data_IF_222020504117
#
_entry.id   IF_222020504117
#
_cell.length_a   1.000
_cell.length_b   1.000
_cell.length_c   1.000
_cell.angle_alpha   90.00
_cell.angle_beta   90.00
_cell.angle_gamma   90.00
#
_symmetry.space_group_name_H-M   'P 1'
#
loop_
_entity.id
_entity.type
_entity.pdbx_description
1 polymer ?
#
# COMPACT_ATOMS: atom_id res chain seq x y z
N UNK A 1 -8.28 -20.16 1.71
CA UNK A 1 -8.37 -18.68 1.37
C UNK A 1 -8.37 -18.48 -0.35
N UNK A 2 -9.61 -17.53 -0.53
CA UNK A 2 -10.15 -17.43 -2.58
C UNK A 2 -9.17 -15.77 -2.65
N UNK A 3 -8.07 -16.24 -3.53
CA UNK A 3 -7.00 -15.08 -4.11
C UNK A 3 -8.27 -13.75 -4.68
N UNK A 4 -8.20 -12.48 -4.03
CA UNK A 4 -8.78 -11.12 -4.56
C UNK A 4 -8.13 -10.62 -5.71
N UNK A 5 -8.57 -9.68 -6.37
CA UNK A 5 -7.96 -9.28 -7.69
C UNK A 5 -7.62 -8.15 -6.74
N UNK A 6 -7.76 -7.51 -5.95
CA UNK A 6 -7.83 -6.37 -5.51
C UNK A 6 -6.25 -5.63 -5.38
N UNK A 7 -5.75 -4.30 -5.88
CA UNK A 7 -4.53 -3.41 -5.38
C UNK A 7 -4.49 -2.77 -4.18
N UNK A 8 -3.39 -3.01 -3.82
CA UNK A 8 -3.40 -2.25 -1.85
C UNK A 8 -2.15 -1.32 -1.92
N UNK A 9 -2.72 0.03 -1.59
CA UNK A 9 -1.64 1.15 -1.78
C UNK A 9 -1.30 1.01 0.11
N UNK A 10 -0.43 0.51 0.19
CA UNK A 10 0.10 0.39 1.68
C UNK A 10 0.75 1.62 2.34
N UNK A 11 -0.08 2.24 3.49
CA UNK A 11 0.15 4.01 4.02
C UNK A 11 0.82 3.67 4.96
N UNK A 12 1.78 3.76 5.61
CA UNK A 12 2.22 3.83 7.05
C UNK A 12 3.68 4.55 6.87
N UNK A 13 4.73 4.68 7.90
CA UNK A 13 5.66 5.65 8.49
C UNK A 13 6.57 4.43 8.62
N UNK A 14 6.87 3.28 8.85
CA UNK A 14 7.52 2.42 8.71
C UNK A 14 7.14 0.88 8.00
N UNK A 15 7.83 0.17 6.60
CA UNK A 15 7.41 -0.63 6.43
C UNK A 15 7.46 -2.30 7.02
N UNK A 16 8.58 -2.30 8.29
CA UNK A 16 9.58 -3.59 8.45
C UNK A 16 8.26 -4.85 8.37
N UNK A 17 7.41 -4.18 9.01
CA UNK A 17 6.42 -5.88 8.89
C UNK A 17 5.77 -6.15 7.56
N UNK A 18 5.98 -5.16 6.27
CA UNK A 18 5.30 -5.74 5.10
C UNK A 18 6.72 -5.64 4.11
N UNK A 19 7.72 -5.79 4.82
CA UNK A 19 8.69 -5.50 3.66
C UNK A 19 9.14 -6.47 2.59
N UNK A 20 8.75 -8.04 3.27
CA UNK A 20 8.51 -9.20 2.43
C UNK A 20 7.65 -9.90 1.97
N UNK A 21 6.61 -8.68 1.19
CA UNK A 21 5.62 -8.86 0.63
C UNK A 21 6.07 -7.48 -0.50
N UNK A 22 7.73 -6.53 -0.63
CA UNK A 22 7.75 -5.72 -1.06
C UNK A 22 8.88 -6.48 -2.38
N UNK A 23 9.57 -7.13 -1.51
CA UNK A 23 10.93 -7.78 -2.04
C UNK A 23 11.48 -8.88 -1.92
N UNK A 24 11.65 -9.97 -3.07
CA UNK A 24 11.83 -9.48 -4.13
C UNK A 24 11.22 -9.22 -5.60
N UNK A 25 10.90 -8.62 -6.73
CA UNK A 25 9.98 -8.87 -7.45
C UNK A 25 9.66 -10.07 -8.15
N UNK A 26 9.73 -11.33 -7.83
CA UNK A 26 9.76 -12.43 -8.05
C UNK A 26 8.16 -12.94 -7.37
N UNK A 27 7.80 -11.97 -6.57
CA UNK A 27 6.74 -12.05 -5.42
C UNK A 27 5.56 -12.29 -6.09
N UNK A 28 4.36 -12.81 -5.51
CA UNK A 28 3.01 -12.85 -6.69
C UNK A 28 2.39 -11.53 -6.36
N UNK A 29 2.83 -10.91 -4.98
CA UNK A 29 2.42 -9.42 -4.97
C UNK A 29 2.93 -8.20 -5.73
N UNK A 30 3.96 -8.49 -6.24
CA UNK A 30 5.25 -7.50 -7.22
C UNK A 30 3.88 -6.75 -8.14
N UNK A 31 3.67 -5.78 -8.17
CA UNK A 31 2.58 -4.88 -8.93
C UNK A 31 1.14 -4.67 -8.53
N UNK A 32 0.62 -5.16 -6.87
CA UNK A 32 -0.26 -5.39 -6.47
C UNK A 32 -0.05 -4.35 -5.89
N UNK A 33 0.72 -4.81 -4.74
CA UNK A 33 1.07 -4.11 -3.56
C UNK A 33 1.99 -2.54 -3.72
N UNK A 34 1.51 -1.52 -3.23
CA UNK A 34 2.81 -0.21 -3.13
C UNK A 34 2.82 0.30 -1.83
N UNK A 35 4.01 0.44 -1.11
CA UNK A 35 3.90 1.15 -0.13
C UNK A 35 4.08 2.62 -0.27
N UNK A 36 3.63 3.45 0.50
CA UNK A 36 3.88 5.23 0.52
C UNK A 36 4.21 5.49 2.30
N UNK A 37 4.82 5.98 2.13
CA UNK A 37 6.14 6.21 3.41
C UNK A 37 5.42 7.67 3.68
N UNK A 38 3.83 7.65 4.47
CA UNK A 38 3.32 8.90 4.62
C UNK A 38 2.85 9.04 6.24
N UNK A 39 2.59 10.39 6.47
CA UNK A 39 2.83 10.52 7.94
C UNK A 39 1.28 11.36 7.86
N UNK A 40 0.25 11.22 8.14
CA UNK A 40 -1.17 11.24 8.16
C UNK A 40 -1.48 12.46 8.02
N UNK A 41 -1.22 13.06 9.68
CA UNK A 41 -1.22 14.00 10.20
C UNK A 41 -0.44 15.38 9.36
N UNK A 42 0.17 15.27 8.59
CA UNK A 42 0.63 16.64 7.67
C UNK A 42 1.44 16.51 6.50
N UNK A 43 0.76 15.10 5.72
CA UNK A 43 1.07 15.21 4.34
C UNK A 43 0.19 15.49 3.18
N UNK A 44 0.29 16.72 2.36
CA UNK A 44 -0.53 16.66 1.03
C UNK A 44 -0.89 15.82 0.19
N UNK A 45 -0.14 14.68 0.59
CA UNK A 45 -0.13 13.81 -0.79
C UNK A 45 -1.65 12.76 -0.67
N UNK A 46 -2.03 12.83 0.93
CA UNK A 46 -2.56 11.43 1.55
C UNK A 46 -3.99 11.77 0.85
N UNK A 47 -4.70 13.09 0.63
CA UNK A 47 -6.02 13.29 -0.13
C UNK A 47 -5.76 13.04 -1.63
N UNK A 48 -4.55 12.98 -2.68
CA UNK A 48 -4.54 12.10 -3.72
C UNK A 48 -3.96 10.27 -3.81
N UNK A 49 -3.50 10.15 -2.71
CA UNK A 49 -4.03 8.21 -2.77
C UNK A 49 -5.28 8.10 -2.24
N UNK A 50 -5.78 8.68 -1.66
CA UNK A 50 -7.52 8.30 -0.98
C UNK A 50 -8.38 8.90 -2.60
N UNK A 51 -7.78 9.63 -3.24
CA UNK A 51 -8.67 9.87 -4.85
C UNK A 51 -8.75 9.25 -5.45
N UNK A 52 -7.13 8.44 -5.36
CA UNK A 52 -6.37 6.79 -6.71
C UNK A 52 -7.24 5.88 -6.14
N UNK A 53 -8.06 5.64 -4.89
CA UNK A 53 -8.51 4.56 -4.43
C UNK A 53 -10.06 4.13 -3.98
N UNK A 54 -10.43 2.73 -4.73
CA UNK A 54 -11.82 2.69 -4.55
C UNK A 54 -12.77 2.81 -3.28
N UNK A 55 -11.75 1.71 -2.06
CA UNK A 55 -11.70 1.72 -0.85
C UNK A 55 -10.87 2.06 0.31
N UNK A 56 -10.80 2.38 1.43
CA UNK A 56 -10.17 3.06 2.06
C UNK A 56 -10.44 2.19 3.53
N UNK A 57 -9.48 2.22 3.80
CA UNK A 57 -9.55 1.27 5.72
C UNK A 57 -8.57 2.08 6.35
N UNK A 58 -9.27 2.39 7.63
CA UNK A 58 -8.42 3.35 8.96
C UNK A 58 -8.36 2.75 10.27
#
# INVERSE_FOLDING_TARGET
MSETPHAVLAIDVYNDKIKHLLEPDSIPWNGRIQFHRCKIKNDSRLEGLIKCSDLVFY
#
